data_IF_870485962843
#
_entry.id   IF_870485962843
#
_cell.length_a   1.000
_cell.length_b   1.000
_cell.length_c   1.000
_cell.angle_alpha   90.00
_cell.angle_beta   90.00
_cell.angle_gamma   90.00
#
_symmetry.space_group_name_H-M   'P 1'
#
loop_
_entity.id
_entity.type
_entity.pdbx_description
1 polymer ?
#
# COMPACT_ATOMS: atom_id res chain seq x y z
N UNK A 1 -2.42 -33.20 0.16
CA UNK A 1 -2.06 -32.26 -0.79
C UNK A 1 -3.19 -31.43 -0.19
N UNK A 2 -2.62 -29.93 0.49
CA UNK A 2 -3.07 -28.81 0.51
C UNK A 2 -2.97 -28.16 -1.18
N UNK A 3 -4.69 -28.01 -1.66
CA UNK A 3 -4.48 -27.40 -2.72
C UNK A 3 -4.13 -25.54 -2.27
N UNK A 4 -3.29 -25.56 -3.17
CA UNK A 4 -2.87 -23.89 -3.51
C UNK A 4 -3.84 -22.96 -3.64
N UNK A 5 -4.80 -23.00 -2.89
CA UNK A 5 -5.75 -22.08 -3.67
C UNK A 5 -5.30 -20.61 -2.84
N UNK A 6 -5.07 -19.65 -4.12
CA UNK A 6 -4.29 -18.38 -4.03
C UNK A 6 -5.70 -17.68 -3.02
N UNK A 7 -5.39 -17.03 -1.89
CA UNK A 7 -6.30 -16.43 -0.75
C UNK A 7 -6.40 -15.20 -1.56
N UNK A 8 -7.36 -14.56 -1.56
CA UNK A 8 -7.98 -13.40 -2.10
C UNK A 8 -7.67 -12.30 -1.15
N UNK A 9 -6.93 -11.53 -1.29
CA UNK A 9 -6.54 -10.13 -0.19
C UNK A 9 -7.35 -8.97 -0.10
N UNK A 10 -8.47 -8.61 -0.52
CA UNK A 10 -9.37 -7.81 -0.98
C UNK A 10 -10.28 -7.55 0.34
N UNK A 11 -11.06 -6.57 0.62
CA UNK A 11 -11.55 -6.23 1.94
C UNK A 11 -12.62 -6.92 1.56
N UNK A 12 -13.38 -7.65 3.33
CA UNK A 12 -14.27 -8.16 3.54
C UNK A 12 -13.79 -9.67 3.10
N UNK A 13 -13.03 -10.04 2.72
CA UNK A 13 -12.53 -11.58 2.50
C UNK A 13 -12.09 -12.31 3.73
N UNK A 14 -12.08 -13.45 3.81
CA UNK A 14 -11.75 -14.26 4.58
C UNK A 14 -10.27 -15.17 3.94
N UNK A 15 -9.61 -14.77 5.26
CA UNK A 15 -7.86 -15.30 4.81
C UNK A 15 -7.28 -16.46 6.14
N UNK A 16 -6.44 -16.81 5.79
CA UNK A 16 -5.86 -18.05 7.04
C UNK A 16 -4.50 -17.72 7.07
N UNK A 17 -4.19 -16.90 8.20
CA UNK A 17 -2.64 -16.58 8.44
C UNK A 17 -2.32 -17.62 9.45
N UNK A 18 -1.63 -18.69 9.33
CA UNK A 18 -0.84 -19.56 10.18
C UNK A 18 -2.82 -20.44 10.78
N UNK A 19 -2.71 -20.31 11.82
CA UNK A 19 -4.14 -20.94 12.17
C UNK A 19 -5.13 -20.77 12.21
N UNK A 20 -4.88 -19.21 12.18
CA UNK A 20 -6.24 -18.07 12.58
C UNK A 20 -6.92 -17.99 11.54
N UNK A 21 -8.16 -18.07 11.19
CA UNK A 21 -9.42 -17.62 10.04
C UNK A 21 -9.36 -16.20 10.69
N UNK A 22 -8.93 -15.04 9.83
CA UNK A 22 -9.14 -13.38 9.97
C UNK A 22 -10.14 -12.98 8.54
N UNK A 23 -10.72 -11.88 8.60
CA UNK A 23 -11.26 -11.20 7.63
C UNK A 23 -10.56 -9.66 7.27
N UNK A 24 -10.19 -9.47 5.88
CA UNK A 24 -9.25 -8.08 5.46
C UNK A 24 -10.25 -7.08 6.36
N UNK A 25 -9.69 -6.04 6.42
CA UNK A 25 -10.17 -4.86 6.51
C UNK A 25 -9.99 -3.80 5.76
N UNK A 26 -8.16 -3.42 5.81
CA UNK A 26 -7.81 -3.02 4.97
C UNK A 26 -6.50 -3.28 4.14
N UNK A 27 -6.41 -2.98 3.16
CA UNK A 27 -4.76 -2.93 2.71
C UNK A 27 -4.08 -1.02 2.69
N UNK A 28 -3.08 -1.34 3.35
CA UNK A 28 -2.11 -0.69 3.46
C UNK A 28 -1.15 -0.17 2.58
N UNK A 29 -0.65 0.88 2.37
CA UNK A 29 0.77 1.22 1.49
C UNK A 29 1.67 0.93 2.12
N UNK A 30 3.61 0.59 1.72
CA UNK A 30 4.18 0.28 2.00
C UNK A 30 4.52 1.63 2.74
N UNK A 31 5.00 2.07 3.44
CA UNK A 31 6.04 3.16 4.45
C UNK A 31 7.34 3.80 3.93
N UNK A 32 7.68 3.21 3.32
CA UNK A 32 9.26 3.35 2.79
C UNK A 32 10.15 2.90 4.04
N UNK A 33 9.84 2.13 4.75
CA UNK A 33 10.84 1.21 5.79
C UNK A 33 11.91 0.08 5.19
N UNK A 34 11.73 -0.09 4.05
CA UNK A 34 11.93 -0.85 3.48
C UNK A 34 11.02 -2.12 3.40
N UNK A 35 9.98 -2.38 4.40
CA UNK A 35 9.00 -3.07 4.50
C UNK A 35 7.99 -3.34 3.57
N UNK A 36 7.36 -4.69 2.73
CA UNK A 36 5.97 -4.26 2.07
C UNK A 36 4.63 -3.51 2.99
N UNK A 37 3.90 -3.26 1.59
CA UNK A 37 2.40 -2.67 2.31
C UNK A 37 2.10 -4.17 3.50
N UNK A 38 1.01 -3.15 4.37
CA UNK A 38 0.90 -4.30 5.25
C UNK A 38 -1.19 -4.24 5.19
N UNK A 39 -1.73 -5.37 6.00
CA UNK A 39 -3.19 -5.64 6.01
C UNK A 39 -3.54 -5.42 7.65
N UNK A 40 -4.40 -5.09 7.33
CA UNK A 40 -5.36 -4.51 8.71
C UNK A 40 -6.46 -6.33 8.47
N UNK A 41 -6.36 -6.78 9.66
CA UNK A 41 -7.13 -8.22 9.69
C UNK A 41 -8.02 -7.89 11.27
N UNK A 42 -9.32 -8.71 11.10
CA UNK A 42 -10.10 -9.08 12.22
C UNK A 42 -10.67 -10.47 12.42
N UNK A 43 -10.66 -10.93 13.49
CA UNK A 43 -11.60 -12.36 13.84
C UNK A 43 -12.93 -11.53 14.58
N UNK A 44 -13.34 -10.37 14.32
CA UNK A 44 -14.90 -9.86 14.84
C UNK A 44 -14.25 -9.48 16.24
N UNK A 45 -13.41 -9.78 17.29
CA UNK A 45 -12.92 -8.98 18.24
C UNK A 45 -11.43 -8.64 18.40
N UNK A 46 -11.19 -9.23 17.72
CA UNK A 46 -9.48 -8.20 18.15
C UNK A 46 -9.44 -8.04 16.19
N UNK A 47 -7.98 -7.08 16.45
CA UNK A 47 -7.51 -6.28 15.15
C UNK A 47 -6.28 -6.86 15.29
N UNK A 48 -5.64 -7.35 14.31
CA UNK A 48 -4.16 -7.33 13.48
C UNK A 48 -3.97 -7.00 12.64
N UNK A 49 -2.64 -6.45 12.63
CA UNK A 49 -1.34 -6.13 11.75
C UNK A 49 -0.99 -7.23 10.60
N UNK A 50 -1.15 -7.49 9.85
CA UNK A 50 -0.44 -8.73 8.54
C UNK A 50 0.95 -7.68 8.21
N UNK A 51 2.42 -8.24 7.97
CA UNK A 51 2.70 -7.68 7.23
C UNK A 51 3.65 -8.68 6.60
N UNK A 52 3.35 -9.20 4.99
CA UNK A 52 3.86 -10.30 4.50
C UNK A 52 5.21 -10.75 4.45
N UNK A 53 6.03 -11.42 4.87
CA UNK A 53 7.38 -12.17 5.07
C UNK A 53 7.95 -11.52 7.12
N UNK A 54 6.94 -10.76 7.24
CA UNK A 54 7.39 -10.04 8.56
C UNK A 54 6.12 -10.69 9.69
N UNK A 55 5.01 -11.11 9.29
CA UNK A 55 4.01 -11.96 10.40
C UNK A 55 3.17 -11.06 10.77
N UNK A 56 2.06 -11.62 11.96
CA UNK A 56 1.37 -10.90 12.58
C UNK A 56 1.17 -10.38 13.70
N UNK A 57 1.26 -9.48 13.84
CA UNK A 57 1.31 -8.84 15.24
C UNK A 57 -0.33 -8.07 15.85
N UNK A 58 -0.71 -8.44 16.93
CA UNK A 58 -2.17 -8.11 16.88
C UNK A 58 -2.00 -6.31 17.91
N UNK A 59 -2.79 -5.71 17.17
CA UNK A 59 -2.92 -3.86 17.35
C UNK A 59 -4.29 -3.63 18.10
N UNK A 60 -4.14 -2.89 18.80
CA UNK A 60 -5.75 -1.38 19.36
C UNK A 60 -6.02 -0.93 18.28
N UNK A 61 -7.06 -0.56 18.32
CA UNK A 61 -8.36 -0.05 17.42
C UNK A 61 -7.61 1.25 17.17
N UNK A 62 -7.18 1.91 18.20
CA UNK A 62 -6.40 3.53 18.02
C UNK A 62 -5.44 3.44 16.81
N UNK A 63 -4.37 2.23 17.24
CA UNK A 63 -3.08 2.06 16.34
C UNK A 63 -3.76 1.14 14.87
N UNK A 64 -5.02 0.45 14.66
CA UNK A 64 -5.43 0.55 13.42
C UNK A 64 -6.04 1.59 12.45
N UNK A 65 -6.67 2.65 13.12
CA UNK A 65 -6.95 3.97 12.55
C UNK A 65 -5.72 4.67 12.47
N UNK A 66 -4.68 4.70 13.04
CA UNK A 66 -3.38 5.91 13.01
C UNK A 66 -2.83 5.44 11.40
N UNK A 67 -2.72 3.85 11.61
CA UNK A 67 -2.61 3.46 9.79
C UNK A 67 -2.76 3.65 9.07
N UNK A 68 -4.36 3.43 9.09
CA UNK A 68 -4.72 3.74 8.11
C UNK A 68 -4.78 5.01 7.77
N UNK A 69 -4.82 5.64 8.52
CA UNK A 69 -4.55 7.54 8.43
C UNK A 69 -3.28 7.96 7.51
N UNK A 70 -1.92 7.71 7.84
CA UNK A 70 -0.66 7.23 7.76
C UNK A 70 -0.56 7.01 6.20
N UNK A 71 -1.14 5.34 6.17
CA UNK A 71 -1.17 4.87 4.69
C UNK A 71 -1.90 6.02 3.50
N UNK A 72 -2.93 6.63 4.07
CA UNK A 72 -3.50 7.88 2.98
C UNK A 72 -2.19 9.36 2.96
N UNK A 73 -2.38 9.30 3.98
CA UNK A 73 -0.83 10.40 3.59
C UNK A 73 -0.42 10.14 2.98
N UNK A 74 0.68 8.78 2.99
CA UNK A 74 1.42 8.36 2.15
C UNK A 74 1.29 8.49 0.88
N UNK A 75 0.14 7.92 0.21
CA UNK A 75 -0.76 7.56 -1.49
C UNK A 75 -0.53 8.79 -1.46
N UNK A 76 -1.70 9.78 -0.76
CA UNK A 76 -1.86 11.13 -1.35
C UNK A 76 -0.04 12.36 -1.76
N UNK A 77 0.79 11.87 -1.13
CA UNK A 77 1.82 12.27 -1.27
C UNK A 77 2.90 12.02 -2.23
N UNK A 78 2.42 10.54 -2.54
CA UNK A 78 3.33 9.73 -4.04
C UNK A 78 2.24 9.88 -5.00
N UNK A 79 1.17 10.76 -4.83
CA UNK A 79 0.03 10.68 -6.10
C UNK A 79 0.43 12.58 -6.67
N UNK A 80 0.87 12.97 -5.68
CA UNK A 80 1.44 14.79 -5.95
C UNK A 80 3.06 14.77 -6.32
N UNK A 81 3.81 13.95 -5.94
CA UNK A 81 4.48 13.95 -6.42
C UNK A 81 4.89 13.41 -7.85
N UNK A 82 4.04 12.10 -8.21
CA UNK A 82 4.02 11.76 -9.26
C UNK A 82 3.38 12.86 -10.25
N UNK A 83 2.51 13.48 -10.01
CA UNK A 83 1.88 14.14 -10.95
C UNK A 83 2.53 15.72 -11.04
N UNK A 84 3.53 15.64 -10.14
CA UNK A 84 4.96 16.98 -10.38
C UNK A 84 5.63 16.35 -11.07
N UNK A 85 6.24 15.00 -11.09
CA UNK A 85 7.17 14.24 -11.91
C UNK A 85 6.45 14.47 -13.53
N UNK A 86 5.38 13.90 -13.71
CA UNK A 86 4.77 14.11 -14.84
C UNK A 86 5.07 15.85 -15.69
N UNK A 87 4.38 16.61 -14.81
CA UNK A 87 4.88 17.69 -15.07
C UNK A 87 6.32 18.49 -15.47
N UNK A 88 7.32 18.42 -14.98
CA UNK A 88 8.67 18.09 -14.76
C UNK A 88 9.13 17.49 -16.47
N UNK A 89 8.86 16.31 -16.49
CA UNK A 89 8.69 15.81 -17.99
C UNK A 89 8.80 16.47 -19.03
N UNK A 90 7.25 17.07 -18.77
CA UNK A 90 6.65 17.42 -20.16
C UNK A 90 7.28 19.13 -20.60
N UNK A 91 7.90 19.86 -19.17
CA UNK A 91 8.32 21.26 -19.42
C UNK A 91 9.23 20.64 -19.85
N UNK A 92 10.24 19.91 -19.84
CA UNK A 92 11.98 19.34 -20.13
C UNK A 92 11.43 18.82 -21.61
N UNK A 93 10.77 17.96 -22.19
CA UNK A 93 10.01 17.79 -23.05
C UNK A 93 9.79 18.93 -24.45
N UNK A 94 9.25 19.85 -24.01
CA UNK A 94 9.40 21.50 -24.35
C UNK A 94 10.81 22.23 -24.89
N UNK A 95 11.46 21.86 -23.71
CA UNK A 95 12.59 22.40 -23.55
C UNK A 95 13.77 22.02 -24.80
N UNK A 96 14.05 20.60 -24.48
CA UNK A 96 14.62 19.98 -25.75
C UNK A 96 14.14 19.63 -26.81
N UNK A 97 13.04 20.09 -27.17
CA UNK A 97 12.12 20.00 -28.72
C UNK A 97 12.08 21.71 -29.62
N UNK A 98 12.72 23.09 -28.42
CA UNK A 98 13.05 24.17 -28.53
C UNK A 98 14.60 23.83 -29.28
N UNK A 99 15.52 23.56 -28.25
CA UNK A 99 16.61 23.25 -28.54
C UNK A 99 16.96 22.35 -30.17
N UNK A 100 16.13 21.61 -30.17
CA UNK A 100 16.62 20.82 -31.53
C UNK A 100 16.01 21.39 -32.54
N UNK A 101 15.40 22.84 -31.98
CA UNK A 101 14.95 23.78 -33.51
C UNK A 101 15.90 24.54 -33.53
N UNK A 102 16.01 25.11 -32.83
CA UNK A 102 17.21 26.25 -32.81
C UNK A 102 18.88 25.61 -33.37
N UNK A 103 19.23 24.31 -33.73
CA UNK A 103 20.57 23.45 -33.89
C UNK A 103 20.09 23.02 -34.98
N UNK A 104 18.78 23.14 -35.59
CA UNK A 104 18.78 22.85 -37.39
C UNK A 104 18.96 24.01 -38.05
#
# INVERSE_FOLDING_TARGET
MVKNSKQSWEVGQAVRVGFLSLTVIAGLEATGDGQPGAYILTNGTQLYAFIPHNGLSKISDEQAVEMCEESKRITAARAARAQAQVARVAANAAVCARLQALAA
#
